data_IF_951623854137
#
_entry.id   IF_951623854137
#
_cell.length_a   1.000
_cell.length_b   1.000
_cell.length_c   1.000
_cell.angle_alpha   90.00
_cell.angle_beta   90.00
_cell.angle_gamma   90.00
#
_symmetry.space_group_name_H-M   'P 1'
#
loop_
_entity.id
_entity.type
_entity.pdbx_description
1 polymer ?
#
# COMPACT_ATOMS: atom_id res chain seq x y z
N UNK A 1 7.09 17.48 -13.82
CA UNK A 1 7.63 16.98 -12.32
C UNK A 1 7.21 15.47 -12.29
N UNK A 2 7.56 14.22 -11.63
CA UNK A 2 6.88 12.83 -10.76
C UNK A 2 6.50 13.90 -9.77
N UNK A 3 5.01 13.30 -9.97
CA UNK A 3 4.31 13.70 -8.13
C UNK A 3 4.58 12.62 -7.44
N UNK A 4 5.60 12.56 -6.56
CA UNK A 4 5.95 11.77 -5.19
C UNK A 4 5.92 11.80 -3.96
N UNK A 5 5.18 10.80 -2.90
CA UNK A 5 5.32 11.08 -1.63
C UNK A 5 5.51 9.78 -1.43
N UNK A 6 6.23 10.13 0.43
CA UNK A 6 6.64 8.59 0.55
C UNK A 6 5.63 8.79 2.30
N UNK A 7 5.43 7.88 3.18
CA UNK A 7 4.99 7.01 4.07
C UNK A 7 6.05 6.17 4.63
N UNK A 8 5.98 6.30 5.81
CA UNK A 8 6.75 5.75 6.37
C UNK A 8 6.40 5.10 8.07
N UNK A 9 6.31 4.38 8.67
CA UNK A 9 6.02 4.26 10.15
C UNK A 9 7.54 2.47 10.26
N UNK A 10 8.56 2.72 10.89
CA UNK A 10 8.93 1.71 11.58
C UNK A 10 8.85 1.79 13.10
N UNK A 11 8.94 0.73 13.97
CA UNK A 11 8.61 0.46 15.68
C UNK A 11 9.81 0.53 15.63
N UNK A 12 10.52 1.43 16.93
CA UNK A 12 11.71 1.39 17.52
C UNK A 12 12.24 0.29 17.75
N UNK A 13 11.14 -0.26 18.74
CA UNK A 13 11.57 -2.07 19.47
C UNK A 13 11.61 -2.86 18.62
N UNK A 14 10.82 -3.29 18.15
CA UNK A 14 10.53 -4.68 17.46
C UNK A 14 11.69 -4.58 16.01
N UNK A 15 11.76 -2.99 15.60
CA UNK A 15 11.86 -2.85 14.12
C UNK A 15 11.28 -3.05 13.09
N UNK A 16 10.19 -3.49 13.55
CA UNK A 16 9.07 -4.01 12.37
C UNK A 16 8.38 -2.45 11.60
N UNK A 17 7.87 -2.69 10.51
CA UNK A 17 7.25 -1.43 10.02
C UNK A 17 7.00 -1.54 8.20
N UNK A 18 6.40 -0.64 7.75
CA UNK A 18 6.47 -0.59 6.21
C UNK A 18 6.70 1.29 5.85
N UNK A 19 7.14 0.59 4.55
CA UNK A 19 7.36 2.12 3.60
C UNK A 19 6.19 1.77 2.11
N UNK A 20 5.78 3.45 2.29
CA UNK A 20 4.82 2.79 1.04
C UNK A 20 5.36 4.50 0.03
N UNK A 21 6.45 4.36 -0.92
CA UNK A 21 6.40 5.23 -1.82
C UNK A 21 5.17 5.18 -2.62
N UNK A 22 4.56 7.00 -3.05
CA UNK A 22 3.49 6.80 -3.77
C UNK A 22 4.71 7.62 -5.41
N UNK A 23 3.95 7.05 -6.31
CA UNK A 23 4.83 7.74 -7.70
C UNK A 23 3.67 8.24 -8.75
N UNK A 24 3.60 9.21 -9.51
CA UNK A 24 2.56 9.43 -10.69
C UNK A 24 3.22 9.18 -11.79
N UNK A 25 3.12 8.73 -13.11
CA UNK A 25 3.67 8.33 -14.24
C UNK A 25 2.34 8.31 -15.13
N UNK A 26 2.14 9.20 -16.11
CA UNK A 26 1.32 9.05 -17.11
C UNK A 26 -0.11 9.02 -16.58
N UNK A 27 -0.30 10.19 -15.61
CA UNK A 27 -1.63 10.17 -14.76
C UNK A 27 -2.07 8.98 -14.39
N UNK A 28 -1.24 7.71 -13.76
CA UNK A 28 -1.65 6.52 -12.99
C UNK A 28 -1.09 6.76 -11.96
N UNK A 29 -0.93 6.63 -11.28
CA UNK A 29 -0.61 6.19 -9.45
C UNK A 29 -0.19 4.81 -9.26
N UNK A 30 1.02 4.91 -9.28
CA UNK A 30 1.80 3.22 -8.85
C UNK A 30 2.30 3.76 -7.11
N UNK A 31 2.39 2.64 -6.46
CA UNK A 31 2.87 2.24 -5.11
C UNK A 31 4.05 1.13 -5.09
N UNK A 32 4.74 1.41 -4.28
CA UNK A 32 5.62 0.30 -3.64
C UNK A 32 5.71 0.53 -2.14
N UNK A 33 5.22 -0.98 -2.14
CA UNK A 33 5.15 -1.42 -0.62
C UNK A 33 6.43 -2.57 -0.28
N UNK A 34 7.02 -1.75 0.87
CA UNK A 34 8.32 -2.46 1.13
C UNK A 34 7.91 -2.92 2.75
N UNK A 35 7.90 -4.12 3.18
CA UNK A 35 7.69 -4.74 4.60
C UNK A 35 9.42 -4.36 5.26
N UNK A 36 9.19 -3.96 6.84
CA UNK A 36 9.85 -4.44 7.44
C UNK A 36 10.14 -5.27 8.62
N UNK A 37 11.27 -6.20 8.45
CA UNK A 37 10.92 -7.37 9.71
C UNK A 37 12.13 -7.63 10.66
N UNK A 38 12.41 -7.47 11.53
CA UNK A 38 13.34 -7.60 12.11
C UNK A 38 14.58 -6.18 12.00
N UNK A 39 14.22 -5.23 11.34
CA UNK A 39 15.32 -4.60 11.05
C UNK A 39 15.26 -4.53 9.43
N UNK A 40 15.16 -5.74 8.81
CA UNK A 40 15.70 -6.08 7.34
C UNK A 40 14.13 -5.84 6.30
N UNK A 41 14.79 -4.99 5.22
CA UNK A 41 13.91 -4.68 4.32
C UNK A 41 13.49 -6.22 3.55
N UNK A 42 12.84 -6.18 3.52
CA UNK A 42 11.65 -7.26 2.65
C UNK A 42 11.60 -6.81 1.31
N UNK A 43 11.90 -7.91 -0.05
CA UNK A 43 11.39 -7.68 -1.05
C UNK A 43 9.92 -6.48 -1.30
N UNK A 44 10.10 -5.83 -2.05
CA UNK A 44 8.76 -4.67 -2.72
C UNK A 44 8.58 -5.53 -3.13
N UNK A 45 6.71 -4.94 -3.01
CA UNK A 45 5.74 -5.10 -4.27
C UNK A 45 5.31 -3.88 -4.79
N UNK A 46 5.28 -4.26 -6.18
CA UNK A 46 4.88 -2.99 -6.68
C UNK A 46 3.15 -3.12 -6.89
N UNK A 47 2.54 -1.94 -7.12
CA UNK A 47 0.98 -1.81 -6.57
C UNK A 47 0.04 -0.89 -7.49
N UNK A 48 -0.99 -0.56 -7.50
CA UNK A 48 -1.48 0.17 -8.54
C UNK A 48 -2.51 0.97 -7.15
N UNK A 49 -2.12 2.39 -7.41
CA UNK A 49 -3.52 3.48 -6.52
C UNK A 49 -4.35 3.83 -7.02
N UNK A 50 -5.16 3.57 -6.52
CA UNK A 50 -6.83 4.62 -6.99
C UNK A 50 -6.75 5.68 -5.97
N UNK A 51 -7.20 7.05 -5.87
CA UNK A 51 -7.95 8.11 -5.42
C UNK A 51 -9.42 7.73 -5.78
N UNK A 52 -9.95 7.79 -4.35
CA UNK A 52 -11.58 7.62 -4.67
C UNK A 52 -12.02 9.06 -4.13
N UNK A 53 -13.39 9.21 -4.67
CA UNK A 53 -13.82 10.69 -4.16
C UNK A 53 -13.17 12.16 -4.57
N UNK A 54 -12.86 13.28 -4.15
CA UNK A 54 -12.73 13.86 -4.34
C UNK A 54 -12.59 15.23 -2.90
N UNK A 55 -11.55 16.26 -3.11
CA UNK A 55 -11.24 16.87 -2.26
C UNK A 55 -11.04 16.49 -0.39
N UNK A 56 -10.37 17.11 0.73
CA UNK A 56 -10.53 16.78 1.96
C UNK A 56 -11.20 15.36 2.34
N UNK A 57 -12.46 14.80 1.72
CA UNK A 57 -13.05 13.38 1.65
C UNK A 57 -12.50 12.08 0.82
N UNK A 58 -11.76 12.80 -0.15
CA UNK A 58 -10.59 11.44 -1.11
C UNK A 58 -10.10 10.41 0.11
N UNK A 59 -10.41 9.49 -0.43
CA UNK A 59 -9.47 8.41 -0.12
C UNK A 59 -8.45 7.76 -1.01
N UNK A 60 -7.38 7.10 -0.51
CA UNK A 60 -6.43 6.17 -1.59
C UNK A 60 -7.27 4.56 -1.13
N UNK A 61 -6.46 3.71 -2.06
CA UNK A 61 -6.97 2.59 -2.00
C UNK A 61 -5.70 2.03 -2.91
N UNK A 62 -4.30 1.64 -2.38
CA UNK A 62 -3.80 0.58 -2.32
C UNK A 62 -3.98 -1.11 -2.93
N UNK A 63 -3.93 -1.41 -4.29
CA UNK A 63 -4.12 -2.74 -4.77
C UNK A 63 -2.55 -3.71 -5.03
N UNK A 64 -2.24 -4.82 -4.93
CA UNK A 64 -1.36 -5.44 -4.94
C UNK A 64 -1.52 -6.79 -5.12
N UNK A 65 -0.51 -7.29 -6.11
CA UNK A 65 -0.33 -9.08 -6.33
C UNK A 65 -0.50 -9.70 -4.94
N UNK A 66 -1.68 -10.50 -4.37
CA UNK A 66 -1.30 -11.37 -3.52
C UNK A 66 0.00 -12.06 -3.52
N UNK A 67 0.48 -12.19 -2.63
CA UNK A 67 1.83 -13.40 -2.21
C UNK A 67 1.54 -14.52 -1.76
N UNK A 68 2.17 -15.52 -2.21
CA UNK A 68 1.78 -16.89 -1.86
C UNK A 68 2.98 -17.15 -0.61
N UNK A 69 2.03 -17.85 0.35
CA UNK A 69 2.35 -18.43 1.35
C UNK A 69 2.95 -19.74 1.62
N UNK A 70 4.11 -20.20 1.60
CA UNK A 70 4.38 -21.94 2.18
C UNK A 70 3.77 -22.59 3.08
N UNK A 71 4.14 -23.68 2.96
CA UNK A 71 3.47 -24.25 4.62
C UNK A 71 4.04 -24.47 5.67
N UNK A 72 5.20 -23.32 6.02
CA UNK A 72 5.60 -22.88 7.08
C UNK A 72 5.04 -21.13 7.44
N UNK A 73 4.22 -20.96 7.17
CA UNK A 73 3.57 -19.67 7.02
C UNK A 73 4.38 -18.69 6.73
N UNK A 74 5.17 -18.60 5.77
CA UNK A 74 6.22 -17.71 5.48
C UNK A 74 5.56 -17.23 3.75
N UNK A 75 6.00 -15.96 3.28
CA UNK A 75 5.76 -15.85 1.90
C UNK A 75 7.02 -16.38 1.14
N UNK A 76 6.56 -16.92 0.33
CA UNK A 76 7.77 -17.62 -0.96
C UNK A 76 7.67 -16.06 -1.80
N UNK A 77 9.61 -16.47 -1.62
CA UNK A 77 10.34 -15.68 -2.76
C UNK A 77 11.26 -16.45 -3.92
N UNK A 78 11.69 -16.01 -4.56
CA UNK A 78 12.40 -16.55 -5.40
C UNK A 78 13.50 -15.70 -6.01
N UNK A 79 14.69 -15.39 -6.73
CA UNK A 79 15.30 -15.01 -7.34
C UNK A 79 14.63 -14.50 -8.39
N UNK A 80 15.01 -12.67 -8.38
CA UNK A 80 14.65 -12.04 -9.84
C UNK A 80 14.76 -12.62 -11.10
N UNK A 81 14.35 -12.71 -12.15
CA UNK A 81 14.47 -13.30 -13.16
C UNK A 81 13.73 -12.57 -14.34
N UNK A 82 14.51 -12.30 -15.36
CA UNK A 82 14.24 -12.02 -16.90
C UNK A 82 14.49 -12.64 -18.36
N UNK A 83 13.88 -13.06 -18.91
CA UNK A 83 14.09 -14.07 -20.54
C UNK A 83 15.37 -14.73 -19.74
N UNK A 84 15.68 -15.31 -18.77
CA UNK A 84 16.47 -16.74 -18.64
C UNK A 84 17.99 -15.66 -17.61
N UNK A 85 17.87 -14.56 -17.06
CA UNK A 85 18.70 -13.95 -16.68
C UNK A 85 18.40 -13.47 -15.22
N UNK A 86 19.05 -13.77 -13.97
CA UNK A 86 19.65 -13.20 -12.91
C UNK A 86 19.00 -12.21 -13.14
N UNK A 87 18.44 -11.01 -12.26
CA UNK A 87 18.71 -9.42 -11.86
C UNK A 87 19.06 -9.09 -10.75
N UNK A 88 19.67 -8.02 -10.50
CA UNK A 88 19.96 -7.08 -8.57
C UNK A 88 18.74 -6.06 -8.67
N UNK A 89 18.11 -5.89 -7.47
CA UNK A 89 17.87 -5.05 -7.21
C UNK A 89 17.14 -3.51 -7.97
N UNK A 90 18.34 -3.33 -8.73
CA UNK A 90 17.93 -2.36 -10.11
C UNK A 90 17.56 -2.94 -10.90
N UNK A 91 17.24 -4.14 -11.62
CA UNK A 91 17.46 -4.98 -12.34
C UNK A 91 18.30 -4.81 -13.91
N UNK A 92 19.67 -4.85 -13.32
CA UNK A 92 20.74 -5.35 -13.86
C UNK A 92 21.22 -6.54 -13.81
N UNK A 93 21.62 -7.32 -15.47
CA UNK A 93 21.88 -9.32 -15.19
C UNK A 93 23.01 -9.36 -14.17
N UNK A 94 23.10 -10.56 -13.38
CA UNK A 94 23.90 -11.01 -12.70
C UNK A 94 24.57 -11.91 -12.89
N UNK A 95 25.47 -12.68 -12.50
CA UNK A 95 26.06 -13.77 -12.86
C UNK A 95 25.60 -15.21 -12.56
N UNK A 96 24.63 -14.75 -10.92
CA UNK A 96 24.19 -15.93 -10.11
C UNK A 96 23.16 -15.55 -9.60
N UNK A 97 22.75 -16.57 -9.19
CA UNK A 97 21.33 -16.65 -8.15
C UNK A 97 21.42 -15.72 -7.08
N UNK A 98 22.51 -16.08 -6.14
CA UNK A 98 22.85 -15.86 -5.03
C UNK A 98 22.71 -13.86 -4.57
N UNK A 99 23.35 -13.34 -6.29
CA UNK A 99 23.69 -12.08 -5.88
C UNK A 99 22.16 -11.17 -6.80
N UNK A 100 20.96 -12.50 -7.13
CA UNK A 100 19.76 -11.94 -7.64
C UNK A 100 19.22 -11.46 -6.43
N UNK A 101 18.48 -10.20 -6.67
CA UNK A 101 17.46 -9.69 -5.62
C UNK A 101 16.38 -10.77 -5.82
N UNK A 102 15.71 -10.90 -4.08
CA UNK A 102 14.97 -11.81 -3.98
C UNK A 102 13.40 -10.93 -4.49
N UNK A 103 12.24 -11.39 -5.26
CA UNK A 103 10.90 -11.25 -5.40
C UNK A 103 10.01 -11.55 -4.65
N UNK A 104 8.75 -11.82 -4.38
CA UNK A 104 7.85 -12.82 -3.93
C UNK A 104 7.35 -13.20 -5.49
N UNK A 105 6.93 -14.44 -4.50
CA UNK A 105 5.97 -15.38 -5.80
C UNK A 105 4.55 -14.71 -5.53
N UNK A 106 3.82 -14.78 -6.60
CA UNK A 106 2.53 -14.18 -6.35
C UNK A 106 1.60 -14.71 -6.90
N UNK A 107 0.05 -15.15 -6.21
CA UNK A 107 -0.58 -16.10 -6.67
C UNK A 107 -1.31 -15.90 -8.02
N UNK A 108 -1.32 -16.73 -8.86
CA UNK A 108 -2.25 -16.48 -9.86
C UNK A 108 -3.63 -17.14 -10.45
N UNK A 109 -4.54 -16.79 -11.06
CA UNK A 109 -5.95 -16.88 -11.30
C UNK A 109 -5.88 -18.73 -11.82
N UNK A 110 -6.94 -19.55 -11.12
CA UNK A 110 -7.09 -20.68 -11.09
C UNK A 110 -7.20 -21.08 -12.86
N UNK A 111 -7.40 -20.49 -13.67
CA UNK A 111 -7.90 -20.42 -14.96
C UNK A 111 -7.13 -20.37 -15.69
N UNK A 112 -5.80 -19.06 -15.70
CA UNK A 112 -4.76 -18.75 -15.87
C UNK A 112 -3.58 -17.93 -15.09
N UNK A 113 -2.75 -18.86 -15.56
CA UNK A 113 -1.43 -18.62 -14.43
C UNK A 113 -0.80 -18.10 -15.10
N UNK A 114 -1.00 -17.19 -16.28
CA UNK A 114 -0.41 -15.90 -16.74
C UNK A 114 -0.75 -14.43 -15.89
N UNK A 115 -1.90 -14.33 -15.23
CA UNK A 115 -2.70 -13.54 -14.65
C UNK A 115 -2.45 -13.24 -13.09
N UNK A 116 -2.33 -12.51 -12.36
CA UNK A 116 -2.26 -12.44 -11.78
C UNK A 116 -3.43 -11.83 -10.48
N UNK A 117 -3.48 -12.82 -8.90
CA UNK A 117 -4.74 -12.26 -8.67
C UNK A 117 -4.38 -10.75 -7.55
N UNK A 118 -5.27 -10.16 -7.91
CA UNK A 118 -4.85 -8.53 -7.04
C UNK A 118 -5.51 -8.53 -5.62
N UNK A 119 -5.42 -7.99 -4.95
CA UNK A 119 -6.05 -7.61 -3.71
C UNK A 119 -6.12 -6.43 -3.23
N UNK A 120 -6.90 -5.18 -2.75
CA UNK A 120 -6.56 -4.51 -1.65
C UNK A 120 -6.13 -4.62 -0.63
N UNK A 121 -4.79 -4.01 -0.34
CA UNK A 121 -4.03 -4.03 0.57
C UNK A 121 -3.36 -3.14 1.62
N UNK A 122 -4.16 -1.90 1.13
CA UNK A 122 -3.41 -0.49 2.02
C UNK A 122 -5.28 0.45 1.61
N UNK A 123 -5.72 1.19 2.32
CA UNK A 123 -6.12 2.44 2.86
C UNK A 123 -5.58 3.52 3.18
N UNK A 124 -5.53 4.83 2.04
CA UNK A 124 -5.05 5.84 3.19
C UNK A 124 -6.15 6.38 2.98
N UNK A 125 -5.92 7.53 4.64
CA UNK A 125 -7.07 8.60 4.60
C UNK A 125 -6.21 9.81 4.85
N UNK A 126 -5.94 10.87 4.77
CA UNK A 126 -5.30 11.70 4.78
C UNK A 126 -6.61 12.68 5.80
N UNK A 127 -6.36 13.12 6.96
CA UNK A 127 -7.01 13.85 7.78
C UNK A 127 -6.48 14.81 8.11
N UNK A 128 -7.13 15.91 8.07
CA UNK A 128 -6.86 17.04 9.49
C UNK A 128 -7.46 17.72 10.28
N UNK A 129 -8.47 16.51 10.94
CA UNK A 129 -8.56 16.57 12.05
C UNK A 129 -9.10 15.14 12.97
N UNK A 130 -9.10 15.12 14.56
CA UNK A 130 -9.16 14.64 15.16
C UNK A 130 -10.56 14.04 15.11
N UNK A 131 -10.98 12.63 15.94
CA UNK A 131 -12.24 12.23 15.70
C UNK A 131 -13.28 13.04 16.62
N UNK A 132 -12.90 13.93 17.21
CA UNK A 132 -13.83 15.18 17.69
C UNK A 132 -14.11 15.86 16.93
N UNK A 133 -13.46 16.51 15.10
CA UNK A 133 -13.62 17.26 14.33
C UNK A 133 -12.73 18.38 14.88
N UNK A 134 -11.96 18.59 15.78
CA UNK A 134 -11.09 19.39 16.43
C UNK A 134 -9.70 19.62 15.05
N UNK A 135 -9.03 20.50 14.56
CA UNK A 135 -7.63 20.43 13.60
C UNK A 135 -7.15 19.82 14.67
N UNK A 136 -6.29 18.81 13.54
CA UNK A 136 -4.31 18.54 13.89
C UNK A 136 -4.07 19.35 13.87
N UNK A 137 -2.49 19.16 14.49
CA UNK A 137 -1.88 20.25 14.72
C UNK A 137 -0.91 19.92 13.34
N UNK A 138 -0.56 19.17 12.25
CA UNK A 138 -0.18 18.55 11.12
C UNK A 138 -1.04 17.81 10.46
N UNK A 139 -1.01 17.28 8.98
CA UNK A 139 -1.82 16.57 8.35
C UNK A 139 -1.01 15.36 8.68
N UNK A 140 -2.32 14.17 8.89
CA UNK A 140 -1.61 12.65 9.82
C UNK A 140 -2.59 11.85 8.20
N UNK A 141 -1.61 10.67 7.79
CA UNK A 141 -1.80 9.87 6.75
C UNK A 141 -2.21 8.81 7.73
N UNK A 142 -3.79 8.29 7.89
CA UNK A 142 -4.50 6.96 8.83
C UNK A 142 -3.94 5.85 7.36
N UNK A 143 -3.85 5.26 7.29
CA UNK A 143 -3.36 3.35 6.71
C UNK A 143 -3.95 2.45 7.41
N UNK A 144 -4.85 2.15 6.51
CA UNK A 144 -5.17 0.81 6.89
C UNK A 144 -4.71 -0.64 6.15
N UNK A 145 -3.74 -1.05 6.72
CA UNK A 145 -3.43 -2.34 5.90
C UNK A 145 -4.10 -3.53 5.93
N UNK A 146 -4.11 -4.12 4.92
CA UNK A 146 -4.89 -5.72 5.39
C UNK A 146 -3.45 -6.59 4.81
N UNK A 147 -3.56 -7.92 5.68
CA UNK A 147 -2.97 -9.22 5.36
C UNK A 147 -3.28 -9.31 3.49
N UNK A 148 -2.48 -10.40 3.16
CA UNK A 148 -2.93 -10.79 2.33
C UNK A 148 -4.20 -12.22 1.86
N UNK A 149 -4.16 -12.48 3.22
CA UNK A 149 -5.56 -13.50 3.53
C UNK A 149 -6.45 -12.35 3.49
N UNK A 150 -6.46 -11.62 4.42
CA UNK A 150 -7.44 -10.93 4.39
C UNK A 150 -7.94 -9.95 2.88
N UNK A 151 -7.64 -9.53 2.41
CA UNK A 151 -7.39 -8.73 0.83
C UNK A 151 -7.81 -9.92 -0.12
N UNK A 152 -7.47 -11.43 0.18
CA UNK A 152 -8.07 -12.40 -0.59
C UNK A 152 -9.41 -12.40 -0.14
N UNK A 153 -9.90 -12.55 0.55
CA UNK A 153 -11.31 -12.58 1.16
C UNK A 153 -11.86 -11.65 0.69
N UNK A 154 -11.58 -10.67 0.80
CA UNK A 154 -12.67 -9.17 0.55
C UNK A 154 -12.70 -9.38 -1.43
N UNK A 155 -11.05 -9.93 -1.62
CA UNK A 155 -11.41 -10.15 -3.53
C UNK A 155 -12.18 -10.89 -3.33
N UNK A 156 -12.49 -11.73 -3.04
CA UNK A 156 -13.82 -13.11 -3.26
C UNK A 156 -14.61 -12.65 -3.32
N UNK A 157 -15.14 -11.79 -2.55
CA UNK A 157 -16.51 -10.78 -2.41
C UNK A 157 -16.65 -10.03 -3.61
N UNK A 158 -15.29 -9.28 -3.65
CA UNK A 158 -15.77 -8.22 -5.25
C UNK A 158 -15.86 -9.30 -6.41
N UNK A 159 -15.17 -10.58 -6.71
CA UNK A 159 -15.91 -11.34 -7.67
C UNK A 159 -17.44 -11.86 -7.91
N UNK A 160 -18.07 -12.03 -6.61
CA UNK A 160 -18.75 -12.55 -6.41
C UNK A 160 -20.00 -11.47 -6.81
N UNK A 161 -20.05 -9.69 -6.41
CA UNK A 161 -20.41 -8.81 -6.81
C UNK A 161 -20.58 -8.33 -8.27
N UNK A 162 -19.57 -9.10 -9.36
CA UNK A 162 -19.17 -8.52 -10.31
C UNK A 162 -20.24 -10.07 -11.61
N UNK A 163 -20.78 -10.86 -10.09
CA UNK A 163 -21.77 -11.49 -11.40
C UNK A 163 -22.89 -11.70 -10.81
N UNK A 164 -23.38 -10.57 -9.93
CA UNK A 164 -24.71 -10.45 -9.78
C UNK A 164 -25.27 -9.36 -10.62
N UNK A 165 -26.44 -9.09 -10.38
CA UNK A 165 -27.44 -7.86 -11.55
C UNK A 165 -27.13 -6.59 -10.48
N UNK A 166 -26.57 -5.91 -10.84
CA UNK A 166 -26.76 -4.62 -10.31
C UNK A 166 -27.85 -3.57 -9.64
N UNK A 167 -27.90 -3.30 -8.28
CA UNK A 167 -29.24 -2.82 -7.99
C UNK A 167 -29.88 -4.71 -7.24
N UNK A 168 -29.70 -5.62 -7.89
CA UNK A 168 -30.54 -6.51 -6.97
C UNK A 168 -30.28 -6.54 -5.48
N UNK A 169 -31.11 -7.34 -4.51
CA UNK A 169 -31.22 -7.23 -3.66
C UNK A 169 -29.81 -8.04 -2.87
N UNK A 170 -29.41 -9.39 -3.53
CA UNK A 170 -28.41 -9.97 -3.30
C UNK A 170 -26.92 -9.21 -4.07
N UNK A 171 -26.86 -8.62 -5.22
CA UNK A 171 -25.44 -7.25 -4.87
C UNK A 171 -25.63 -6.59 -3.82
N UNK A 172 -26.86 -6.06 -3.47
CA UNK A 172 -26.83 -4.71 -2.39
C UNK A 172 -26.14 -5.57 -0.89
N UNK A 173 -26.70 -6.33 -0.70
CA UNK A 173 -26.28 -7.40 0.71
C UNK A 173 -24.74 -7.60 0.19
N UNK A 174 -24.33 -8.39 -0.41
CA UNK A 174 -22.86 -9.05 -0.89
C UNK A 174 -22.01 -7.51 -0.63
N UNK A 175 -22.43 -6.32 -0.98
CA UNK A 175 -22.03 -5.15 -1.15
C UNK A 175 -21.42 -4.41 0.35
N UNK A 176 -22.44 -4.53 1.23
CA UNK A 176 -22.88 -4.08 2.25
C UNK A 176 -22.05 -5.08 3.35
N UNK A 177 -21.89 -6.20 3.38
CA UNK A 177 -20.89 -7.26 3.68
C UNK A 177 -19.65 -7.27 3.49
N UNK A 178 -19.20 -6.76 2.04
CA UNK A 178 -17.76 -6.08 1.87
C UNK A 178 -17.47 -5.02 2.28
N UNK A 179 -18.33 -3.90 2.49
CA UNK A 179 -18.06 -2.37 3.08
C UNK A 179 -17.65 -3.37 4.60
N UNK A 180 -18.36 -4.25 5.41
CA UNK A 180 -18.71 -4.24 6.70
C UNK A 180 -17.01 -4.77 7.50
N UNK A 181 -16.81 -6.33 6.24
CA UNK A 181 -15.58 -6.93 6.12
C UNK A 181 -14.56 -6.13 6.32
N UNK A 182 -14.52 -4.99 5.00
CA UNK A 182 -13.07 -3.92 4.77
C UNK A 182 -12.88 -3.03 6.12
N UNK A 183 -14.21 -2.92 7.26
CA UNK A 183 -14.21 -2.05 7.70
C UNK A 183 -13.95 -2.51 9.17
N UNK A 184 -14.39 -4.09 9.65
CA UNK A 184 -13.71 -4.79 10.75
C UNK A 184 -12.40 -5.23 10.50
N UNK A 185 -12.08 -6.03 9.35
CA UNK A 185 -10.49 -6.31 9.01
C UNK A 185 -9.38 -5.67 9.01
N UNK A 186 -8.07 -5.79 8.80
CA UNK A 186 -6.82 -5.16 8.59
C UNK A 186 -6.81 -4.48 10.35
N UNK A 187 -5.62 -3.72 10.38
CA UNK A 187 -4.48 -2.87 11.47
C UNK A 187 -4.40 -1.71 11.08
N UNK A 188 -4.91 -0.78 11.56
CA UNK A 188 -4.45 0.62 11.16
C UNK A 188 -3.78 1.48 12.07
N UNK A 189 -2.80 1.91 11.51
CA UNK A 189 -1.52 2.53 11.99
C UNK A 189 -1.75 3.86 10.92
N UNK A 190 -1.07 4.64 11.86
CA UNK A 190 -0.97 6.33 11.82
C UNK A 190 0.75 6.31 11.30
N UNK A 191 0.35 7.10 9.94
CA UNK A 191 2.01 7.32 9.29
C UNK A 191 2.51 8.63 9.06
N UNK A 192 3.97 9.57 9.32
CA UNK A 192 3.41 10.52 8.79
C UNK A 192 4.20 11.01 7.34
N UNK A 193 3.35 12.05 6.46
CA UNK A 193 3.71 12.32 5.30
C UNK A 193 5.68 12.45 5.12
N UNK A 194 6.72 11.71 5.07
CA UNK A 194 8.11 12.03 5.04
C UNK A 194 8.74 13.12 3.92
N UNK A 195 7.76 12.63 2.79
CA UNK A 195 8.15 13.45 1.55
C UNK A 195 6.84 14.12 0.71
N UNK A 196 6.51 14.73 -0.14
CA UNK A 196 5.63 14.89 -1.26
C UNK A 196 4.56 15.40 -0.77
N UNK A 197 4.98 16.68 -0.05
CA UNK A 197 3.10 17.32 0.84
C UNK A 197 2.91 18.28 -0.40
N UNK A 198 3.46 18.80 -1.68
CA UNK A 198 2.92 19.04 -2.47
C UNK A 198 2.47 18.14 -3.26
N UNK A 199 2.65 16.68 -3.61
CA UNK A 199 1.66 16.03 -4.54
C UNK A 199 0.56 15.76 -4.12
N UNK A 200 0.12 15.41 -2.72
CA UNK A 200 -0.98 15.38 -1.68
C UNK A 200 -1.82 16.45 -2.03
N UNK A 201 -1.27 17.58 -2.05
CA UNK A 201 -2.15 19.36 -2.54
C UNK A 201 -2.53 19.30 -3.75
N UNK A 202 -1.69 19.23 -4.47
CA UNK A 202 -2.04 18.79 -6.26
C UNK A 202 -3.50 17.54 -6.61
N UNK A 203 -3.71 16.92 -5.60
CA UNK A 203 -4.74 15.32 -5.39
C UNK A 203 -5.55 16.48 -4.68
N UNK A 204 -6.02 17.52 -4.29
CA UNK A 204 -6.62 18.34 -3.68
C UNK A 204 -7.06 18.32 -2.02
N UNK A 205 -6.05 17.56 -1.55
CA UNK A 205 -5.58 17.26 0.39
C UNK A 205 -5.31 18.86 0.31
N UNK A 206 -6.57 19.60 1.56
CA UNK A 206 -5.75 19.93 2.43
C UNK A 206 -4.38 19.81 3.11
N UNK A 207 -2.84 20.48 3.33
CA UNK A 207 -1.97 19.99 4.05
C UNK A 207 -1.37 20.92 5.04
N UNK A 208 -1.72 20.89 5.98
CA UNK A 208 -0.46 21.70 6.97
C UNK A 208 0.62 20.61 7.32
N UNK A 209 2.13 21.67 7.59
CA UNK A 209 3.07 21.07 7.89
C UNK A 209 3.41 20.89 9.28
N UNK A 210 4.45 20.08 10.10
CA UNK A 210 4.48 19.87 11.17
C UNK A 210 5.55 21.25 11.75
N UNK A 211 5.33 22.35 12.42
CA UNK A 211 6.30 23.46 12.95
C UNK A 211 7.50 22.69 12.75
N UNK A 212 8.38 23.32 11.81
CA UNK A 212 10.43 23.16 12.20
C UNK A 212 10.44 23.34 13.38
N UNK A 213 11.42 22.39 14.30
CA UNK A 213 11.41 22.40 15.64
C UNK A 213 12.61 23.77 15.25
N UNK A 214 12.71 25.27 16.01
CA UNK A 214 13.05 25.87 15.78
C UNK A 214 14.58 25.67 16.03
N UNK A 215 15.59 26.37 14.93
CA UNK A 215 16.75 25.80 15.19
C UNK A 215 16.76 27.08 15.64
N UNK A 216 17.54 27.13 16.83
CA UNK A 216 17.62 27.89 17.99
C UNK A 216 19.42 28.36 17.56
N UNK A 217 19.30 29.87 17.21
CA UNK A 217 20.87 29.70 16.68
C UNK A 217 21.53 29.89 18.18
N UNK A 218 22.33 29.03 18.11
CA UNK A 218 23.42 29.02 19.35
C UNK A 218 24.24 30.62 19.75
N UNK A 219 23.99 31.31 20.48
CA UNK A 219 24.79 33.05 20.79
C UNK A 219 26.16 32.27 20.82
N UNK A 220 27.17 33.15 20.20
CA UNK A 220 28.46 33.14 20.09
C UNK A 220 29.07 33.35 21.20
#
# INVERSE_FOLDING_TARGET
MAKEFEISKVDKTTKNGTYIDIKEESGKYYATVTDVVGGERQPSRRSFMDVIGSGDKAFMVIKAPIREVGDNGEFLTRARQKEGQFLDAKGKPVGSEAEAAREYVYKTQKDDSSKLVYGQVATLNVSNTKADKTPNAFTMVSVKLYSDAEALIAEREVYKLGRLEKGSEAHTKVSDDLKALRKSQGRTENFFITKGHEALREMGYTVRLKPEADSTPTPE
#
